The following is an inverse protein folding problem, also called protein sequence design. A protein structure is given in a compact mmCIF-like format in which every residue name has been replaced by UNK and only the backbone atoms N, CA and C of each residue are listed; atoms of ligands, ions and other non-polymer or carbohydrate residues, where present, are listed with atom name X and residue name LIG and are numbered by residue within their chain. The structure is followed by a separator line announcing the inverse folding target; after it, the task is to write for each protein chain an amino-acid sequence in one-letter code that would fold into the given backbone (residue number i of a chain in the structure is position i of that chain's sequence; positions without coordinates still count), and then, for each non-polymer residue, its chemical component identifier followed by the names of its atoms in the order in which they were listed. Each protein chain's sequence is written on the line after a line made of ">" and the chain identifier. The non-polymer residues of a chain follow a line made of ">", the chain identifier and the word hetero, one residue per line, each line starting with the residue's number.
data_IF_104166793154
#
_entry.id   IF_104166793154
#
_cell.length_a   1.000
_cell.length_b   1.000
_cell.length_c   1.000
_cell.angle_alpha   90.00
_cell.angle_beta   90.00
_cell.angle_gamma   90.00
#
_symmetry.space_group_name_H-M   'P 1'
#
loop_
_entity.id
_entity.type
_entity.pdbx_description
1 polymer ?
#
# COMPACT_ATOMS: atom_id res chain seq x y z
N UNK A 1 -15.68 -22.92 0.36
CA UNK A 1 -15.26 -21.88 -0.38
C UNK A 1 -13.67 -21.48 0.73
N UNK A 2 -12.48 -21.44 0.34
CA UNK A 2 -11.33 -21.09 0.78
C UNK A 2 -11.28 -19.81 1.40
N UNK A 3 -11.50 -19.50 2.46
CA UNK A 3 -11.10 -18.55 2.42
C UNK A 3 -9.40 -17.63 1.36
N UNK A 4 -9.58 -16.19 0.56
CA UNK A 4 -8.97 -16.01 -0.01
C UNK A 4 -7.89 -15.62 0.31
N UNK A 5 -7.89 -15.24 2.32
CA UNK A 5 -6.64 -14.90 3.26
C UNK A 5 -5.54 -16.16 3.05
N UNK A 6 -6.13 -17.30 2.83
CA UNK A 6 -5.28 -18.77 3.02
C UNK A 6 -3.88 -18.61 1.97
N UNK A 7 -4.41 -17.57 0.88
CA UNK A 7 -3.54 -17.47 -0.50
C UNK A 7 -2.19 -16.33 -0.39
N UNK A 8 -2.72 -15.97 0.72
CA UNK A 8 -1.71 -14.72 0.84
C UNK A 8 -1.30 -14.55 2.46
N UNK A 9 0.01 -13.97 2.63
CA UNK A 9 0.93 -14.12 3.51
C UNK A 9 1.32 -12.72 4.31
N UNK A 10 -0.18 -11.98 4.49
CA UNK A 10 -0.60 -10.45 4.52
C UNK A 10 -0.19 -10.27 5.87
N UNK A 11 1.13 -9.12 6.32
CA UNK A 11 1.56 -8.15 7.03
C UNK A 11 0.46 -6.65 7.20
N UNK A 12 0.30 -7.11 8.56
CA UNK A 12 -0.28 -5.72 9.19
C UNK A 12 0.91 -4.63 8.63
N UNK A 13 0.03 -3.16 8.69
CA UNK A 13 0.91 -2.09 8.41
C UNK A 13 1.25 -1.41 9.79
N UNK A 14 1.30 -1.62 10.51
CA UNK A 14 1.10 -0.96 11.70
C UNK A 14 2.93 -1.89 12.61
N UNK A 15 2.72 -3.14 12.36
CA UNK A 15 3.95 -4.55 12.29
C UNK A 15 4.59 -4.07 11.70
N UNK A 16 4.90 -3.66 10.59
CA UNK A 16 5.69 -2.81 10.16
C UNK A 16 6.62 -1.66 9.87
N UNK A 17 5.51 -0.41 10.22
CA UNK A 17 6.00 0.37 10.68
C UNK A 17 6.54 0.88 11.84
N UNK A 18 6.24 -0.16 13.14
CA UNK A 18 6.82 -0.15 14.33
C UNK A 18 8.18 -1.11 14.05
N UNK A 19 8.57 -1.63 13.03
CA UNK A 19 10.13 -2.58 12.86
C UNK A 19 9.93 -3.47 13.43
N UNK A 20 9.15 -4.23 14.08
CA UNK A 20 8.77 -5.53 14.50
C UNK A 20 9.13 -6.73 13.25
N UNK A 21 8.77 -6.41 12.09
CA UNK A 21 8.77 -7.38 11.07
C UNK A 21 10.34 -7.17 10.69
N UNK A 22 10.86 -8.83 10.84
CA UNK A 22 12.27 -8.66 10.07
C UNK A 22 12.63 -7.95 8.89
N UNK A 23 13.22 -7.17 8.43
CA UNK A 23 13.42 -6.60 7.08
C UNK A 23 14.03 -7.30 6.29
N UNK A 24 14.60 -8.73 6.36
CA UNK A 24 15.42 -9.63 5.44
C UNK A 24 14.45 -10.45 4.88
N UNK A 25 13.15 -10.45 5.49
CA UNK A 25 12.08 -11.48 5.04
C UNK A 25 11.17 -10.11 3.73
N UNK A 26 10.58 -10.71 2.74
CA UNK A 26 9.33 -10.26 1.47
C UNK A 26 8.09 -10.58 2.63
N UNK A 27 7.51 -9.52 2.26
CA UNK A 27 5.93 -9.91 2.92
C UNK A 27 4.82 -9.34 1.70
N UNK A 28 3.50 -10.04 2.18
CA UNK A 28 2.94 -9.73 1.32
C UNK A 28 2.33 -8.62 2.20
N UNK A 29 1.50 -7.49 1.38
CA UNK A 29 0.90 -6.43 1.45
C UNK A 29 -0.69 -5.86 0.81
N UNK A 30 -1.43 -5.97 1.45
CA UNK A 30 -3.08 -5.37 0.67
C UNK A 30 -3.10 -4.12 1.10
N UNK A 31 -3.39 -3.05 0.15
CA UNK A 31 -4.49 -1.80 0.94
C UNK A 31 -4.91 -1.22 -0.32
N UNK A 32 -5.73 0.04 -0.02
CA UNK A 32 -6.71 1.32 -1.25
C UNK A 32 -5.22 2.08 -1.57
N UNK A 33 -5.09 2.36 -2.69
CA UNK A 33 -4.14 2.95 -3.39
C UNK A 33 -4.69 4.32 -3.26
N UNK A 34 -3.51 4.98 -2.74
CA UNK A 34 -3.72 7.15 -2.72
C UNK A 34 -2.37 7.63 -2.93
N UNK A 35 -2.25 8.40 -2.98
CA UNK A 35 -1.08 9.72 -2.85
C UNK A 35 -0.30 9.15 -4.16
N UNK A 36 -0.63 8.71 -5.63
CA UNK A 36 0.25 8.05 -6.40
C UNK A 36 0.74 9.32 -6.94
N UNK A 37 2.24 9.44 -6.92
CA UNK A 37 2.95 10.65 -7.23
C UNK A 37 3.57 10.39 -8.85
N UNK A 38 4.01 11.59 -9.47
CA UNK A 38 4.49 11.26 -10.57
C UNK A 38 5.28 10.08 -10.98
N UNK A 39 5.57 10.00 -12.02
CA UNK A 39 6.96 8.68 -12.60
C UNK A 39 8.17 9.77 -12.69
N UNK A 40 9.38 9.12 -11.79
CA UNK A 40 10.34 10.17 -12.03
C UNK A 40 11.48 9.28 -12.28
N UNK A 41 12.12 9.80 -12.87
CA UNK A 41 13.71 9.43 -13.90
C UNK A 41 14.40 9.62 -12.95
N UNK A 42 15.63 8.60 -12.47
CA UNK A 42 16.25 8.84 -11.24
C UNK A 42 17.67 8.69 -11.91
N UNK A 43 18.46 9.72 -11.89
CA UNK A 43 19.79 9.74 -12.68
C UNK A 43 20.65 8.31 -11.40
N UNK A 44 21.09 7.48 -12.20
CA UNK A 44 22.38 6.45 -11.49
C UNK A 44 23.64 6.04 -12.34
N UNK A 45 24.79 6.11 -12.06
CA UNK A 45 25.80 5.06 -12.70
C UNK A 45 25.98 3.71 -12.54
N UNK A 46 25.33 3.08 -11.46
CA UNK A 46 25.16 1.40 -11.52
C UNK A 46 23.78 1.26 -12.43
N UNK A 47 23.10 1.94 -13.22
CA UNK A 47 22.23 1.57 -14.16
C UNK A 47 22.76 1.38 -15.61
N UNK A 48 23.23 0.66 -16.08
CA UNK A 48 23.37 0.43 -18.08
C UNK A 48 22.56 1.98 -18.65
N UNK A 49 21.68 2.16 -18.59
CA UNK A 49 20.65 3.18 -19.05
C UNK A 49 21.17 4.80 -18.32
N UNK A 50 21.58 4.63 -17.92
CA UNK A 50 22.20 6.30 -16.44
C UNK A 50 21.02 6.62 -15.45
N UNK A 51 20.44 5.49 -15.31
CA UNK A 51 19.42 6.02 -14.51
C UNK A 51 17.93 4.79 -14.19
N UNK A 52 17.13 5.15 -13.74
CA UNK A 52 16.06 4.55 -13.65
C UNK A 52 14.46 5.19 -13.11
N UNK A 53 13.31 4.59 -13.46
CA UNK A 53 12.27 5.16 -13.16
C UNK A 53 11.76 5.32 -11.62
N UNK A 54 11.04 5.53 -10.67
CA UNK A 54 10.94 5.93 -9.63
C UNK A 54 9.18 5.76 -9.34
N UNK A 55 8.69 5.28 -8.37
CA UNK A 55 7.04 5.45 -8.07
C UNK A 55 7.22 5.26 -6.83
N UNK A 56 6.54 6.50 -6.01
CA UNK A 56 5.94 6.47 -4.81
C UNK A 56 4.16 6.61 -4.76
N UNK A 57 3.75 5.90 -4.04
CA UNK A 57 2.63 6.10 -3.73
C UNK A 57 1.73 5.53 -2.22
N UNK A 58 1.13 5.72 -1.40
CA UNK A 58 0.49 4.92 0.03
C UNK A 58 -0.29 3.93 -0.34
N UNK A 59 -0.72 3.07 0.48
CA UNK A 59 -1.56 2.32 0.95
C UNK A 59 -2.11 2.65 1.88
N UNK A 60 -3.59 2.09 1.91
CA UNK A 60 -3.98 2.66 3.45
C UNK A 60 -4.94 0.81 3.32
N UNK A 61 -4.53 0.21 4.54
CA UNK A 61 -5.48 -0.64 5.31
C UNK A 61 -6.54 -0.36 6.02
N UNK A 62 -7.28 -1.39 6.49
CA UNK A 62 -8.51 -1.26 7.24
C UNK A 62 -8.42 -0.86 8.13
N UNK A 63 -7.40 -0.36 8.92
CA UNK A 63 -7.03 0.06 10.67
C UNK A 63 -6.56 1.62 10.32
N UNK A 64 -7.14 2.06 9.10
CA UNK A 64 -7.03 3.86 8.52
C UNK A 64 -4.93 3.85 8.72
N UNK A 65 -4.38 3.15 8.53
CA UNK A 65 -2.79 3.05 8.44
C UNK A 65 -2.15 3.26 7.09
N UNK A 66 -1.09 4.04 6.87
CA UNK A 66 -0.85 4.73 5.54
C UNK A 66 0.55 4.02 5.66
N UNK A 67 1.22 3.02 4.56
CA UNK A 67 2.06 2.46 4.13
C UNK A 67 3.05 2.69 3.02
N UNK A 68 3.74 3.82 2.97
CA UNK A 68 4.56 4.05 1.71
C UNK A 68 4.95 3.10 0.95
N UNK A 69 4.66 2.92 -0.49
CA UNK A 69 5.08 2.28 -1.56
C UNK A 69 6.34 3.21 -2.38
N UNK A 70 7.21 2.57 -2.68
CA UNK A 70 8.50 3.01 -3.97
C UNK A 70 8.55 1.56 -4.62
N UNK A 71 8.01 1.61 -5.83
CA UNK A 71 8.69 1.24 -6.82
C UNK A 71 9.84 1.61 -7.70
N UNK A 72 10.62 0.56 -8.78
CA UNK A 72 11.70 1.26 -9.69
C UNK A 72 11.82 0.55 -10.58
N UNK A 73 12.26 1.02 -11.24
CA UNK A 73 13.01 0.52 -12.74
C UNK A 73 11.29 0.11 -14.01
N UNK A 74 11.46 -0.97 -14.68
CA UNK A 74 10.31 -1.50 -15.23
C UNK A 74 9.09 -1.49 -14.94
N UNK A 75 9.03 -1.87 -13.85
CA UNK A 75 8.18 -2.07 -12.97
C UNK A 75 7.27 -0.62 -12.44
N UNK A 76 7.78 -0.23 -11.73
CA UNK A 76 7.09 1.39 -11.92
C UNK A 76 6.26 2.13 -12.61
N UNK A 77 7.17 1.57 -14.28
CA UNK A 77 6.52 2.16 -15.65
C UNK A 77 5.14 1.38 -16.14
N UNK A 78 5.30 0.03 -15.28
CA UNK A 78 4.36 -1.58 -15.07
C UNK A 78 3.05 -0.80 -15.05
N UNK A 79 3.45 -0.83 -13.40
CA UNK A 79 2.22 -0.29 -12.58
C UNK A 79 2.10 0.96 -12.82
N UNK A 80 2.45 2.16 -13.15
CA UNK A 80 1.71 3.29 -13.35
C UNK A 80 0.87 3.28 -14.10
N UNK A 81 1.06 2.51 -15.76
CA UNK A 81 0.26 3.12 -17.02
C UNK A 81 -1.19 1.49 -16.42
N UNK A 82 -0.73 0.46 -15.32
CA UNK A 82 -1.76 0.14 -15.02
C UNK A 82 -2.69 0.44 -14.17
N UNK A 83 -2.35 1.21 -12.90
CA UNK A 83 -2.91 1.76 -12.41
C UNK A 83 -3.71 3.40 -12.70
N UNK A 84 -3.36 4.03 -13.71
CA UNK A 84 -3.55 5.08 -14.74
C UNK A 84 -5.10 4.80 -15.64
N UNK A 85 -5.04 3.60 -16.06
CA UNK A 85 -6.07 2.75 -16.70
C UNK A 85 -7.19 2.54 -15.58
N UNK A 86 -6.99 2.16 -14.50
CA UNK A 86 -8.34 2.33 -13.47
C UNK A 86 -8.81 2.85 -11.95
N UNK A 87 -7.79 4.25 -12.12
CA UNK A 87 -7.87 5.31 -11.14
C UNK A 87 -9.00 6.46 -11.14
N UNK A 88 -9.94 6.13 -12.22
CA UNK A 88 -10.96 6.49 -11.65
C UNK A 88 -11.91 6.36 -10.88
N UNK A 89 -11.85 4.94 -9.98
CA UNK A 89 -12.63 4.57 -9.05
C UNK A 89 -11.60 4.16 -7.82
N UNK A 90 -11.77 3.94 -6.80
CA UNK A 90 -10.90 3.08 -5.48
C UNK A 90 -9.76 1.88 -6.17
N UNK A 91 -9.27 1.84 -6.29
CA UNK A 91 -8.00 1.10 -6.62
C UNK A 91 -7.72 0.57 -5.59
N UNK A 92 -7.81 -1.24 -4.87
CA UNK A 92 -7.18 -2.14 -4.31
C UNK A 92 -5.79 -2.65 -4.98
N UNK A 93 -4.99 -2.25 -4.25
CA UNK A 93 -3.61 -3.19 -4.69
C UNK A 93 -3.27 -4.39 -3.78
N UNK A 94 -3.19 -5.56 -4.27
CA UNK A 94 -2.14 -6.80 -3.35
C UNK A 94 -0.90 -6.51 -4.31
N UNK A 95 0.04 -6.24 -3.23
CA UNK A 95 1.31 -6.64 -3.48
C UNK A 95 1.86 -8.32 -2.53
N UNK A 96 2.95 -8.53 -3.64
CA UNK A 96 2.92 -9.78 -2.88
C UNK A 96 4.93 -9.56 -2.99
N UNK A 97 5.46 -10.23 -2.34
CA UNK A 97 6.68 -10.32 -2.27
C UNK A 97 7.70 -9.67 -2.46
N UNK A 98 7.46 -8.19 -1.28
CA UNK A 98 7.94 -6.81 -1.37
C UNK A 98 9.06 -6.35 -0.14
N UNK A 99 10.05 -5.78 -0.28
CA UNK A 99 11.17 -6.30 0.24
C UNK A 99 10.69 -4.61 1.48
N UNK A 100 11.13 -4.80 2.67
CA UNK A 100 11.56 -3.53 3.66
C UNK A 100 12.82 -2.60 3.70
N UNK A 101 12.18 -1.39 3.46
CA UNK A 101 13.68 -0.62 3.71
C UNK A 101 12.91 0.38 4.61
N UNK A 102 14.13 1.37 4.94
CA UNK A 102 13.72 2.35 5.59
C UNK A 102 14.48 3.66 4.26
N UNK A 103 13.46 4.90 4.07
CA UNK A 103 13.52 5.75 3.94
C UNK A 103 14.59 6.90 4.50
N UNK A 104 15.03 7.86 3.60
CA UNK A 104 15.93 8.51 3.93
C UNK A 104 15.42 9.32 5.53
N UNK A 105 14.32 9.51 5.53
CA UNK A 105 13.57 10.13 6.72
C UNK A 105 13.54 9.14 7.71
N UNK A 106 13.93 7.49 7.72
CA UNK A 106 14.04 6.50 8.49
C UNK A 106 12.77 5.98 9.14
N UNK A 107 11.29 6.11 7.81
CA UNK A 107 10.43 6.08 7.88
C UNK A 107 10.32 4.28 7.23
N UNK A 108 9.71 3.40 7.94
CA UNK A 108 9.87 1.69 6.69
C UNK A 108 8.67 2.31 5.81
N UNK A 109 9.20 2.06 4.85
CA UNK A 109 8.57 1.31 3.30
C UNK A 109 8.56 0.21 3.20
N UNK A 110 7.58 0.05 1.80
CA UNK A 110 7.85 -1.02 0.89
C UNK A 110 8.36 -0.92 -0.53
N UNK A 111 9.12 -1.61 -1.00
CA UNK A 111 10.03 -1.52 -2.18
C UNK A 111 9.61 -3.13 -2.96
N UNK A 112 9.87 -2.60 -4.66
CA UNK A 112 10.24 -4.05 -5.16
C UNK A 112 11.39 -4.70 -5.16
N UNK A 113 11.51 -5.92 -5.21
CA UNK A 113 12.48 -6.97 -5.57
C UNK A 113 12.31 -7.31 -6.78
N UNK A 114 13.09 -6.90 -7.72
CA UNK A 114 13.16 -7.46 -9.07
C UNK A 114 12.96 -9.18 -8.92
N UNK A 115 12.51 -9.65 -10.55
CA UNK A 115 12.37 -10.65 -10.38
C UNK A 115 10.92 -11.12 -9.73
N UNK A 116 10.47 -11.10 -8.43
CA UNK A 116 10.06 -11.90 -7.43
C UNK A 116 9.12 -11.30 -7.30
N UNK A 117 8.96 -9.50 -7.08
CA UNK A 117 7.29 -9.10 -6.32
C UNK A 117 6.61 -9.03 -7.85
N UNK A 118 5.35 -9.36 -7.34
CA UNK A 118 3.89 -9.22 -7.77
C UNK A 118 2.79 -8.20 -7.64
N UNK A 119 2.29 -7.36 -8.52
CA UNK A 119 1.54 -6.72 -8.39
C UNK A 119 0.00 -6.34 -8.72
N UNK A 120 -1.03 -7.20 -8.04
CA UNK A 120 -2.62 -7.71 -8.78
C UNK A 120 -3.64 -6.04 -7.97
N UNK A 121 -4.65 -5.26 -9.01
CA UNK A 121 -4.81 -4.27 -9.08
C UNK A 121 -6.42 -4.66 -9.20
N UNK A 122 -7.27 -4.65 -7.80
CA UNK A 122 -8.47 -5.31 -7.84
C UNK A 122 -9.10 -6.61 -8.60
N UNK A 123 -8.09 -7.31 -7.96
CA UNK A 123 -8.23 -9.10 -7.97
C UNK A 123 -9.55 -9.55 -7.97
N UNK A 124 -10.64 -10.13 -8.45
CA UNK A 124 -11.81 -10.49 -8.16
C UNK A 124 -11.82 -11.82 -7.13
N UNK A 125 -11.72 -11.20 -6.06
CA UNK A 125 -10.92 -12.10 -4.76
C UNK A 125 -11.87 -11.57 -3.65
N UNK A 126 -12.71 -12.44 -2.62
CA UNK A 126 -12.97 -11.68 -1.91
C UNK A 126 -13.01 -10.97 -0.74
N UNK A 127 -11.43 -10.85 -0.37
CA UNK A 127 -10.42 -10.04 0.20
C UNK A 127 -10.55 -8.14 -0.39
N UNK A 128 -10.72 -8.09 -1.69
CA UNK A 128 -10.38 -7.65 -2.39
C UNK A 128 -12.11 -6.54 -1.89
N UNK A 129 -12.92 -7.64 -1.75
CA UNK A 129 -14.24 -7.02 -1.84
C UNK A 129 -14.62 -6.47 -0.19
N UNK A 130 -14.34 -7.42 1.04
CA UNK A 130 -13.99 -6.83 2.13
C UNK A 130 -13.01 -5.76 2.47
N UNK A 131 -11.87 -5.28 1.44
CA UNK A 131 -11.44 -3.94 1.51
C UNK A 131 -12.17 -2.60 1.11
N UNK A 132 -12.67 -3.25 -0.08
CA UNK A 132 -13.57 -2.07 -0.59
C UNK A 132 -14.56 -1.55 0.35
N UNK A 133 -15.43 -2.59 0.62
CA UNK A 133 -16.48 -2.07 1.29
C UNK A 133 -16.02 -1.49 2.70
N UNK A 134 -15.11 -1.82 3.32
CA UNK A 134 -14.72 -0.94 4.32
C UNK A 134 -14.24 0.44 4.26
N UNK A 135 -15.08 1.30 5.49
CA UNK A 135 -15.21 2.91 4.65
C UNK A 135 -14.80 3.21 6.66
N UNK A 136 -13.61 4.46 6.15
CA UNK A 136 -13.58 4.77 7.70
C UNK A 136 -14.30 5.71 8.11
N UNK A 137 -15.35 5.97 7.89
CA UNK A 137 -16.90 6.98 8.22
C UNK A 137 -17.14 5.64 8.84
N UNK A 138 -17.53 4.43 8.99
CA UNK A 138 -18.48 3.72 9.38
C UNK A 138 -18.10 3.45 10.85
N UNK A 139 -16.58 3.32 11.39
CA UNK A 139 -16.23 3.55 12.85
C UNK A 139 -16.07 4.32 13.72
N UNK A 140 -16.71 5.37 12.86
CA UNK A 140 -17.07 7.07 13.91
C UNK A 140 -18.21 6.33 15.47
N UNK A 141 -17.61 6.50 16.20
CA UNK A 141 -19.02 6.49 17.38
C UNK A 141 -19.04 7.52 16.81
N UNK A 142 -20.35 7.79 17.04
CA UNK A 142 -21.25 9.05 17.08
C UNK A 142 -20.58 9.91 18.62
N UNK A 143 -20.41 10.52 18.43
CA UNK A 143 -19.68 11.70 19.64
C UNK A 143 -21.20 11.90 19.98
N UNK A 144 -21.99 11.60 21.34
CA UNK A 144 -22.66 11.83 22.16
C UNK A 144 -22.67 13.11 22.89
N UNK A 145 -22.40 14.56 22.21
CA UNK A 145 -22.14 15.32 22.98
C UNK A 145 -23.93 15.36 24.05
N UNK A 146 -22.74 15.61 25.00
CA UNK A 146 -23.93 15.74 26.42
C UNK A 146 -24.18 17.21 26.18
N UNK A 147 -25.63 17.09 25.65
CA UNK A 147 -26.13 18.35 25.93
C UNK A 147 -26.09 18.80 27.69
N UNK A 148 -25.56 19.51 28.18
CA UNK A 148 -25.74 20.15 29.53
C UNK A 148 -26.63 21.02 29.48
N UNK A 149 -28.03 20.58 30.11
CA UNK A 149 -28.66 21.25 30.09
C UNK A 149 -28.55 22.27 31.19
N UNK A 150 -28.74 23.72 30.95
CA UNK A 150 -28.72 24.98 31.45
C UNK A 150 -29.75 24.63 32.88
N UNK A 151 -29.29 24.77 34.00
CA UNK A 151 -30.16 24.94 35.18
C UNK A 151 -30.13 26.11 35.54
N UNK A 152 -31.60 27.28 35.13
CA UNK A 152 -32.16 28.30 36.22
C UNK A 152 -31.74 28.40 37.29
#
# INVERSE_FOLDING_TARGET
>A
MCSSRTYFNLTEFVSILSGIVNPNICVDVIGKILNVRELVFVPSVEHSQGGYFELCFGLRDTECIHLECRLTGDFAVEFYDLWKRRSRNTVICIIKFVKLELSQEHRWRCTNVTGCTRIMLNPDLSITDEMLCWNPENDQVPIITRKENAME
#
